data_IF_713796260438
#
_entry.id   IF_713796260438
#
_cell.length_a   1.000
_cell.length_b   1.000
_cell.length_c   1.000
_cell.angle_alpha   90.00
_cell.angle_beta   90.00
_cell.angle_gamma   90.00
#
_symmetry.space_group_name_H-M   'P 1'
#
loop_
_entity.id
_entity.type
_entity.pdbx_description
1 polymer ?
#
# COMPACT_ATOMS: atom_id res chain seq x y z
N UNK A 1 -21.25 57.49 72.40
CA UNK A 1 -22.73 56.73 73.31
C UNK A 1 -22.88 55.37 71.78
N UNK A 2 -22.55 54.37 72.35
CA UNK A 2 -23.32 53.68 71.15
C UNK A 2 -24.57 52.73 71.04
N UNK A 3 -25.38 53.72 70.18
CA UNK A 3 -26.50 52.72 69.67
C UNK A 3 -26.48 52.44 68.07
N UNK A 4 -25.82 50.97 67.66
CA UNK A 4 -26.14 51.04 66.57
C UNK A 4 -27.34 50.14 66.63
N UNK A 5 -28.04 50.40 65.87
CA UNK A 5 -29.63 49.98 65.64
C UNK A 5 -29.04 48.40 65.08
N UNK A 6 -29.82 47.61 65.77
CA UNK A 6 -29.38 46.39 65.26
C UNK A 6 -30.17 45.47 63.88
N UNK A 7 -30.18 44.48 63.49
CA UNK A 7 -30.21 44.39 62.26
C UNK A 7 -32.19 44.20 62.11
N UNK A 8 -32.35 44.75 61.00
CA UNK A 8 -33.43 44.70 60.66
C UNK A 8 -34.50 43.55 60.81
N UNK A 9 -35.54 43.24 61.38
CA UNK A 9 -36.41 42.01 61.74
C UNK A 9 -36.99 41.56 60.62
N UNK A 10 -37.31 40.40 60.40
CA UNK A 10 -37.78 40.06 59.03
C UNK A 10 -39.12 41.34 58.74
N UNK A 11 -40.06 41.09 59.71
CA UNK A 11 -41.38 41.81 59.80
C UNK A 11 -40.70 43.42 59.29
N UNK A 12 -39.63 44.24 59.90
CA UNK A 12 -39.64 44.92 58.80
C UNK A 12 -39.04 45.41 57.82
N UNK A 13 -38.43 44.16 57.34
CA UNK A 13 -37.86 43.74 55.78
C UNK A 13 -38.77 43.98 55.10
N UNK A 14 -40.23 42.92 55.63
CA UNK A 14 -41.55 42.81 54.65
C UNK A 14 -42.32 43.59 54.75
N UNK A 15 -42.16 44.75 55.23
CA UNK A 15 -43.14 46.42 55.50
C UNK A 15 -42.52 47.14 54.42
N UNK A 16 -40.94 47.24 54.15
CA UNK A 16 -40.14 48.19 53.13
C UNK A 16 -40.52 47.71 51.70
N UNK A 17 -40.65 46.08 51.55
CA UNK A 17 -40.60 45.03 50.48
C UNK A 17 -42.06 45.53 49.89
N UNK A 18 -43.05 45.73 50.91
CA UNK A 18 -44.60 46.09 50.51
C UNK A 18 -44.80 47.50 50.22
N UNK A 19 -44.12 48.53 50.62
CA UNK A 19 -44.47 49.35 50.58
C UNK A 19 -43.11 49.81 48.46
N UNK A 20 -42.32 48.98 48.65
CA UNK A 20 -41.87 49.00 47.55
C UNK A 20 -42.18 48.44 46.14
N UNK A 21 -43.11 47.46 46.40
CA UNK A 21 -43.78 46.64 45.50
C UNK A 21 -45.40 47.22 45.18
N UNK A 22 -45.48 47.98 46.14
CA UNK A 22 -46.90 49.11 45.77
C UNK A 22 -46.34 50.48 44.51
N UNK A 23 -44.76 50.81 44.61
CA UNK A 23 -44.23 51.76 44.38
C UNK A 23 -44.11 51.60 42.72
N UNK A 24 -43.80 50.00 42.66
CA UNK A 24 -43.16 49.71 41.33
C UNK A 24 -44.18 48.85 40.44
N UNK A 25 -45.23 49.39 40.13
CA UNK A 25 -45.90 48.78 39.06
C UNK A 25 -46.02 49.99 37.94
N UNK A 26 -44.93 49.07 36.91
CA UNK A 26 -45.17 49.88 35.50
C UNK A 26 -46.71 49.46 34.35
N UNK A 27 -47.57 49.98 34.29
CA UNK A 27 -48.53 50.02 33.44
C UNK A 27 -48.20 49.43 32.35
N UNK A 28 -48.66 48.27 31.82
CA UNK A 28 -48.17 47.78 30.53
C UNK A 28 -48.97 47.85 29.74
N UNK A 29 -49.18 48.51 28.57
CA UNK A 29 -50.35 48.63 27.43
C UNK A 29 -50.37 46.84 26.99
N UNK A 30 -51.94 46.68 26.43
CA UNK A 30 -52.04 45.35 26.30
C UNK A 30 -51.27 44.72 24.97
N UNK A 31 -49.95 43.89 25.25
CA UNK A 31 -48.86 43.20 24.65
C UNK A 31 -49.83 41.76 23.85
N UNK A 32 -49.91 42.36 22.26
CA UNK A 32 -50.45 40.61 21.70
C UNK A 32 -50.30 39.74 22.51
N UNK A 33 -51.07 38.48 22.39
CA UNK A 33 -50.64 36.85 22.30
C UNK A 33 -49.28 36.59 21.64
N UNK A 34 -48.53 36.00 22.21
CA UNK A 34 -47.49 35.73 21.60
C UNK A 34 -48.11 34.17 21.39
N UNK A 35 -48.24 34.20 20.03
CA UNK A 35 -48.23 33.71 19.14
C UNK A 35 -47.00 32.68 18.72
N UNK A 36 -47.18 30.82 19.29
CA UNK A 36 -45.88 30.80 18.99
C UNK A 36 -45.41 30.76 16.96
N UNK A 37 -43.90 30.79 16.54
CA UNK A 37 -43.64 30.54 14.94
C UNK A 37 -44.65 29.64 14.35
N UNK A 38 -45.38 30.90 14.01
CA UNK A 38 -46.33 29.78 12.84
C UNK A 38 -46.30 28.72 12.00
N UNK A 39 -46.38 27.85 11.70
CA UNK A 39 -45.80 26.33 11.03
C UNK A 39 -45.10 27.40 9.93
N UNK A 40 -44.53 27.06 8.88
CA UNK A 40 -44.49 27.74 7.62
C UNK A 40 -45.95 27.44 6.92
N UNK A 41 -45.88 28.69 5.85
CA UNK A 41 -47.58 28.95 5.71
C UNK A 41 -48.09 27.30 4.88
N UNK A 42 -46.66 26.65 4.45
CA UNK A 42 -47.13 25.58 3.47
C UNK A 42 -47.13 24.06 4.06
N UNK A 43 -47.33 24.06 5.46
CA UNK A 43 -47.25 22.63 6.48
C UNK A 43 -48.42 22.35 6.31
N UNK A 44 -48.88 21.14 6.20
CA UNK A 44 -50.21 20.48 6.75
C UNK A 44 -49.84 19.26 7.10
N UNK A 45 -51.55 18.78 7.39
CA UNK A 45 -51.37 17.59 8.26
C UNK A 45 -51.05 16.22 7.80
N UNK A 46 -51.09 16.57 6.64
CA UNK A 46 -51.15 15.16 6.22
C UNK A 46 -50.49 14.80 4.98
N UNK A 47 -49.50 13.78 5.15
CA UNK A 47 -48.34 14.06 4.32
C UNK A 47 -48.28 14.12 2.59
N UNK A 48 -47.80 14.05 1.79
CA UNK A 48 -48.17 14.05 0.02
C UNK A 48 -47.95 12.72 0.14
N UNK A 49 -48.89 12.14 -1.22
CA UNK A 49 -48.67 10.92 -1.59
C UNK A 49 -47.53 10.75 -2.26
N UNK A 50 -46.77 9.62 -2.38
CA UNK A 50 -45.37 9.27 -2.89
C UNK A 50 -46.31 7.64 -4.02
N UNK A 51 -45.20 7.60 -4.65
CA UNK A 51 -45.28 6.69 -6.23
C UNK A 51 -45.59 5.34 -5.51
N UNK A 52 -46.49 4.74 -6.07
CA UNK A 52 -46.43 3.37 -5.84
C UNK A 52 -45.07 2.42 -5.42
N UNK A 53 -45.37 1.71 -4.47
CA UNK A 53 -43.97 0.90 -4.48
C UNK A 53 -42.79 1.26 -4.25
N UNK A 54 -42.44 2.61 -3.45
CA UNK A 54 -41.98 3.07 -3.07
C UNK A 54 -42.40 3.78 -1.38
N UNK A 55 -41.92 2.89 -0.12
CA UNK A 55 -41.98 3.15 1.05
C UNK A 55 -41.70 4.78 1.28
N UNK A 56 -42.60 5.36 2.57
CA UNK A 56 -42.97 6.48 3.04
C UNK A 56 -42.33 6.04 4.73
N UNK A 57 -40.92 6.46 4.70
CA UNK A 57 -40.58 6.42 6.64
C UNK A 57 -40.42 7.65 7.44
N UNK A 58 -40.06 7.52 8.37
CA UNK A 58 -39.66 9.09 9.44
C UNK A 58 -38.30 8.38 9.92
N UNK A 59 -37.35 9.66 10.06
CA UNK A 59 -36.25 9.56 10.57
C UNK A 59 -36.34 9.01 12.58
N UNK A 60 -35.80 7.96 12.45
CA UNK A 60 -35.47 8.02 14.08
C UNK A 60 -35.08 9.24 14.95
N UNK A 61 -35.02 9.97 15.72
CA UNK A 61 -34.39 10.75 16.25
C UNK A 61 -33.46 10.12 16.93
N UNK A 62 -32.65 9.11 17.07
CA UNK A 62 -31.52 8.68 17.61
C UNK A 62 -30.91 8.27 16.30
N UNK A 63 -31.30 8.45 15.29
CA UNK A 63 -30.03 7.86 14.19
C UNK A 63 -29.05 8.99 14.08
N UNK A 64 -27.66 8.27 14.21
CA UNK A 64 -26.48 8.91 14.25
C UNK A 64 -26.36 10.17 13.27
N UNK A 65 -26.72 9.66 12.07
CA UNK A 65 -26.92 11.04 11.06
C UNK A 65 -27.58 11.72 10.98
N UNK A 66 -28.57 12.61 12.22
CA UNK A 66 -29.56 13.16 11.90
C UNK A 66 -29.27 14.34 12.23
N UNK A 67 -27.97 14.82 12.73
CA UNK A 67 -27.39 15.78 12.43
C UNK A 67 -26.65 16.28 11.93
N UNK A 68 -26.13 15.68 10.37
CA UNK A 68 -25.62 16.06 9.24
C UNK A 68 -26.17 16.56 8.47
N UNK A 69 -27.19 16.11 8.38
CA UNK A 69 -28.85 16.44 7.63
C UNK A 69 -29.62 17.54 7.98
N UNK A 70 -28.84 17.90 9.27
CA UNK A 70 -29.84 19.30 10.14
C UNK A 70 -31.18 19.20 9.99
N UNK A 71 -31.30 17.75 10.79
CA UNK A 71 -32.55 17.31 11.42
C UNK A 71 -32.85 17.77 12.96
N UNK A 72 -33.71 17.82 13.31
CA UNK A 72 -34.13 18.08 14.85
C UNK A 72 -34.68 17.17 15.13
N UNK A 73 -34.02 16.47 16.67
CA UNK A 73 -34.67 15.43 17.64
C UNK A 73 -35.83 15.68 18.23
N UNK A 74 -36.57 17.68 18.36
CA UNK A 74 -38.09 17.65 18.80
C UNK A 74 -38.66 18.56 17.65
N UNK A 75 -38.43 18.69 16.27
CA UNK A 75 -39.02 19.18 15.65
C UNK A 75 -40.48 18.36 15.36
N UNK A 76 -41.55 18.84 14.67
CA UNK A 76 -42.72 18.77 15.13
C UNK A 76 -43.17 18.79 12.91
N UNK A 77 -41.94 19.74 12.18
CA UNK A 77 -42.13 19.90 10.87
C UNK A 77 -41.73 19.40 9.82
N UNK A 78 -41.68 18.51 9.38
CA UNK A 78 -41.31 17.40 8.75
C UNK A 78 -40.39 17.86 7.28
N UNK A 79 -40.04 17.65 6.39
CA UNK A 79 -39.61 17.78 5.39
C UNK A 79 -38.98 16.22 4.30
N UNK A 80 -39.67 16.14 3.29
CA UNK A 80 -39.02 15.18 2.70
C UNK A 80 -37.12 15.23 2.03
N UNK A 81 -36.81 13.68 2.28
CA UNK A 81 -35.85 13.51 2.08
C UNK A 81 -36.15 11.96 1.31
N UNK A 82 -34.94 11.44 0.69
CA UNK A 82 -34.46 10.10 0.15
C UNK A 82 -33.72 9.32 0.88
N UNK A 83 -33.62 8.62 1.64
CA UNK A 83 -32.65 7.38 1.77
C UNK A 83 -32.45 6.55 0.38
N UNK A 84 -30.92 6.05 0.08
CA UNK A 84 -30.56 5.57 -1.15
C UNK A 84 -29.36 4.48 -0.29
N UNK A 85 -30.07 3.20 -1.07
CA UNK A 85 -29.45 2.23 -0.58
C UNK A 85 -28.81 1.22 -1.78
N UNK A 86 -27.10 1.83 -2.29
CA UNK A 86 -26.38 1.08 -3.62
C UNK A 86 -25.20 0.72 -3.31
N UNK A 87 -25.71 -0.99 -3.79
CA UNK A 87 -24.47 -1.65 -3.92
C UNK A 87 -23.31 -1.85 -4.72
N UNK A 88 -22.21 -1.28 -4.73
CA UNK A 88 -21.01 -1.14 -5.71
C UNK A 88 -20.21 -2.41 -5.73
N UNK A 89 -19.94 -2.92 -6.88
CA UNK A 89 -18.76 -3.32 -7.02
C UNK A 89 -17.42 -2.84 -8.00
N UNK A 90 -16.89 -3.28 -7.39
CA UNK A 90 -15.50 -2.76 -8.28
C UNK A 90 -14.58 -4.20 -8.30
N UNK A 91 -14.55 -4.18 -9.71
CA UNK A 91 -13.72 -5.78 -10.22
C UNK A 91 -12.43 -4.94 -11.00
N UNK A 92 -11.63 -6.11 -11.05
CA UNK A 92 -10.42 -5.88 -12.15
C UNK A 92 -9.70 -7.41 -12.15
N UNK A 93 -10.31 -7.99 -13.41
CA UNK A 93 -9.45 -8.99 -13.35
C UNK A 93 -8.04 -9.25 -13.59
N UNK A 94 -7.29 -8.21 -13.88
CA UNK A 94 -5.41 -8.01 -14.21
C UNK A 94 -5.13 -7.78 -12.27
N UNK A 95 -6.06 -7.31 -11.71
CA UNK A 95 -5.39 -6.49 -10.30
C UNK A 95 -5.95 -7.70 -9.40
N UNK A 96 -6.69 -8.86 -10.09
CA UNK A 96 -7.38 -9.60 -9.61
C UNK A 96 -8.44 -8.72 -8.11
N UNK A 97 -8.68 -7.85 -8.67
CA UNK A 97 -9.99 -6.92 -7.72
C UNK A 97 -11.31 -7.63 -7.69
N UNK A 98 -12.28 -7.91 -6.81
CA UNK A 98 -13.38 -8.53 -6.34
C UNK A 98 -14.12 -7.76 -5.41
N UNK A 99 -14.39 -6.52 -5.14
CA UNK A 99 -14.82 -6.18 -3.72
C UNK A 99 -16.03 -5.17 -3.76
N UNK A 100 -16.87 -5.68 -2.92
CA UNK A 100 -18.14 -5.23 -3.09
C UNK A 100 -18.11 -4.36 -1.92
N UNK A 101 -18.96 -3.35 -2.05
CA UNK A 101 -19.46 -2.28 -0.81
C UNK A 101 -20.59 -1.48 -1.19
N UNK A 102 -21.41 -1.38 0.13
CA UNK A 102 -22.58 -1.13 0.16
C UNK A 102 -22.45 0.69 0.58
N UNK A 103 -22.99 1.33 -0.50
CA UNK A 103 -23.31 3.07 -0.08
C UNK A 103 -24.61 3.32 0.29
N UNK A 104 -25.01 4.22 1.08
CA UNK A 104 -25.89 4.49 2.25
C UNK A 104 -25.76 6.16 2.05
N UNK A 105 -27.10 6.34 1.62
CA UNK A 105 -26.94 8.24 1.58
C UNK A 105 -28.13 8.82 1.89
N UNK A 106 -28.15 10.18 1.73
CA UNK A 106 -29.37 10.52 2.15
C UNK A 106 -29.37 11.98 1.16
N UNK A 107 -30.68 12.16 0.85
CA UNK A 107 -30.37 13.06 -0.31
C UNK A 107 -31.60 14.23 -0.22
N UNK A 108 -31.52 15.15 0.27
CA UNK A 108 -32.24 16.48 0.83
C UNK A 108 -31.19 17.82 0.70
N UNK A 109 -32.21 18.95 0.20
CA UNK A 109 -33.37 19.06 0.14
C UNK A 109 -33.76 17.92 -1.33
N UNK A 110 -35.06 17.78 -1.19
CA UNK A 110 -35.77 17.42 -2.73
C UNK A 110 -36.47 18.88 -3.54
N UNK A 111 -35.84 19.12 -4.32
CA UNK A 111 -36.07 20.43 -4.80
C UNK A 111 -36.28 19.52 -6.19
N UNK A 112 -37.34 20.95 -7.36
CA UNK A 112 -37.51 20.66 -8.67
C UNK A 112 -36.51 19.10 -9.40
N UNK A 113 -35.50 19.88 -8.57
CA UNK A 113 -33.81 18.94 -9.98
C UNK A 113 -32.98 19.03 -8.47
N UNK A 114 -32.55 16.80 -8.47
CA UNK A 114 -32.15 16.76 -7.03
C UNK A 114 -30.66 16.89 -8.12
N UNK A 115 -29.47 17.72 -7.41
CA UNK A 115 -28.17 17.46 -7.91
C UNK A 115 -27.92 16.18 -6.90
N UNK A 116 -27.25 14.80 -7.68
CA UNK A 116 -26.49 14.07 -7.07
C UNK A 116 -25.14 14.34 -6.85
N UNK A 117 -24.58 15.72 -6.58
CA UNK A 117 -23.81 16.11 -6.12
C UNK A 117 -23.79 16.26 -4.66
N UNK A 118 -24.86 16.71 -4.25
CA UNK A 118 -25.29 17.13 -3.37
C UNK A 118 -26.16 15.85 -2.35
N UNK A 119 -25.82 14.63 -2.78
CA UNK A 119 -26.19 13.83 -1.91
C UNK A 119 -25.22 14.04 -0.61
N UNK A 120 -25.79 13.12 0.70
CA UNK A 120 -24.88 13.68 1.53
C UNK A 120 -24.59 11.70 1.93
N UNK A 121 -24.03 11.46 1.87
CA UNK A 121 -22.95 9.90 2.30
C UNK A 121 -23.33 9.62 3.80
N UNK A 122 -24.01 8.69 4.43
CA UNK A 122 -24.34 8.56 5.66
C UNK A 122 -24.54 6.89 5.84
N UNK A 123 -24.06 6.46 7.09
CA UNK A 123 -24.42 5.16 7.30
C UNK A 123 -25.62 4.61 7.80
N UNK A 124 -26.88 4.28 7.16
CA UNK A 124 -27.55 4.88 7.41
C UNK A 124 -28.54 2.85 7.67
N UNK A 125 -28.91 2.71 8.51
CA UNK A 125 -29.53 1.20 8.48
C UNK A 125 -30.97 1.07 9.10
N UNK A 126 -31.66 0.47 8.59
CA UNK A 126 -33.56 -0.21 8.94
C UNK A 126 -33.88 0.67 10.29
N UNK A 127 -32.96 0.41 11.24
CA UNK A 127 -33.49 1.05 12.60
C UNK A 127 -33.28 2.87 12.97
N UNK A 128 -32.59 3.13 11.73
CA UNK A 128 -32.63 4.97 11.48
C UNK A 128 -34.25 5.43 11.65
N UNK A 129 -35.68 4.32 10.93
CA UNK A 129 -36.40 4.55 10.22
C UNK A 129 -37.71 3.95 10.93
N UNK A 130 -38.87 4.73 11.04
CA UNK A 130 -40.06 4.73 11.90
C UNK A 130 -41.14 4.39 10.56
N UNK A 131 -41.72 3.21 10.53
CA UNK A 131 -42.71 3.36 10.10
C UNK A 131 -44.55 4.23 10.35
N UNK A 132 -44.27 5.01 11.51
CA UNK A 132 -45.46 5.53 11.51
C UNK A 132 -44.95 7.25 12.12
N UNK A 133 -45.70 8.01 11.73
CA UNK A 133 -45.45 9.56 12.06
C UNK A 133 -45.71 10.17 13.49
N UNK A 134 -44.73 10.36 13.92
CA UNK A 134 -45.08 10.83 15.44
C UNK A 134 -45.85 11.84 15.75
N UNK A 135 -46.67 11.80 16.48
CA UNK A 135 -47.67 12.54 17.04
C UNK A 135 -47.79 14.02 16.90
N UNK A 136 -48.86 14.58 15.78
CA UNK A 136 -48.77 16.10 15.55
C UNK A 136 -47.79 16.14 14.64
N UNK A 137 -46.86 15.60 13.94
CA UNK A 137 -46.53 15.54 12.85
C UNK A 137 -46.68 16.43 11.28
N UNK A 138 -46.63 17.67 11.12
CA UNK A 138 -46.95 18.47 10.10
C UNK A 138 -45.65 18.11 8.67
N UNK A 139 -46.81 18.62 7.67
CA UNK A 139 -45.69 18.17 6.72
C UNK A 139 -45.19 19.36 5.51
N UNK A 140 -43.84 19.77 5.31
CA UNK A 140 -44.02 20.61 4.04
C UNK A 140 -43.83 19.94 2.52
N UNK A 141 -44.24 20.00 1.83
CA UNK A 141 -44.65 19.53 0.46
C UNK A 141 -43.36 19.80 -0.46
N UNK A 142 -42.44 18.74 -1.06
CA UNK A 142 -41.51 19.00 -1.92
C UNK A 142 -41.99 19.40 -3.16
N UNK A 143 -41.18 20.11 -3.55
CA UNK A 143 -41.24 20.60 -5.31
C UNK A 143 -40.87 19.49 -6.05
N UNK A 144 -39.79 18.61 -5.67
CA UNK A 144 -39.93 17.03 -6.61
C UNK A 144 -41.03 16.15 -6.58
N UNK A 145 -41.23 15.89 -7.74
CA UNK A 145 -42.19 14.77 -7.79
C UNK A 145 -42.67 13.54 -7.66
N UNK A 146 -42.57 13.06 -6.31
CA UNK A 146 -41.96 12.55 -5.54
C UNK A 146 -43.58 11.00 -5.52
N UNK A 147 -44.58 11.96 -5.87
CA UNK A 147 -45.40 10.96 -6.50
C UNK A 147 -45.45 10.26 -7.82
N UNK A 148 -44.58 10.54 -8.89
CA UNK A 148 -44.59 10.30 -9.88
C UNK A 148 -43.31 8.52 -9.66
N UNK A 149 -43.51 7.84 -10.87
CA UNK A 149 -42.54 6.56 -10.70
C UNK A 149 -41.45 7.59 -11.80
N UNK A 150 -41.50 8.53 -12.65
CA UNK A 150 -40.89 8.90 -13.46
C UNK A 150 -39.47 9.56 -12.52
N UNK A 151 -39.79 10.59 -11.44
CA UNK A 151 -39.09 11.19 -10.56
C UNK A 151 -38.16 10.11 -10.00
N UNK A 152 -38.46 8.88 -9.38
CA UNK A 152 -37.65 7.58 -8.91
C UNK A 152 -36.70 7.11 -10.04
N UNK A 153 -37.52 6.47 -10.87
CA UNK A 153 -36.52 6.03 -12.17
C UNK A 153 -35.48 7.21 -12.78
N UNK A 154 -35.27 8.81 -12.57
CA UNK A 154 -34.85 9.64 -12.86
C UNK A 154 -33.79 9.92 -11.89
N UNK A 155 -34.24 10.19 -10.63
CA UNK A 155 -32.99 9.95 -9.57
C UNK A 155 -32.43 8.22 -9.30
N UNK A 156 -32.61 7.31 -9.68
CA UNK A 156 -31.94 5.88 -9.49
C UNK A 156 -31.00 5.91 -11.02
N UNK A 157 -31.38 6.69 -12.23
CA UNK A 157 -30.42 7.10 -13.03
C UNK A 157 -29.15 8.19 -12.96
N UNK A 158 -29.49 9.21 -12.26
CA UNK A 158 -28.59 10.28 -11.43
C UNK A 158 -27.75 9.81 -10.70
N UNK A 159 -27.93 9.17 -10.09
CA UNK A 159 -27.55 8.65 -8.58
C UNK A 159 -26.38 7.22 -9.53
N UNK A 160 -26.28 6.52 -9.57
CA UNK A 160 -25.84 5.66 -10.46
C UNK A 160 -24.52 6.61 -11.44
N UNK A 161 -24.96 7.49 -12.03
CA UNK A 161 -24.23 7.90 -12.78
C UNK A 161 -22.85 9.26 -12.34
N UNK A 162 -23.90 8.97 -11.22
CA UNK A 162 -22.82 9.94 -10.10
C UNK A 162 -21.94 9.34 -9.51
N UNK A 163 -21.97 8.21 -9.22
CA UNK A 163 -21.57 7.15 -8.61
C UNK A 163 -20.41 6.33 -9.35
N UNK A 164 -21.13 6.65 -10.56
CA UNK A 164 -19.84 6.01 -11.76
C UNK A 164 -18.57 6.82 -11.31
N UNK A 165 -18.98 8.17 -11.37
CA UNK A 165 -18.10 9.39 -11.91
C UNK A 165 -17.34 10.08 -10.76
N UNK A 166 -17.62 9.52 -9.73
CA UNK A 166 -17.31 10.37 -8.43
C UNK A 166 -16.55 9.25 -7.73
N UNK A 167 -16.64 7.70 -8.20
CA UNK A 167 -16.64 7.10 -6.92
C UNK A 167 -15.81 5.87 -7.13
N UNK A 168 -14.20 5.74 -6.97
CA UNK A 168 -12.77 4.65 -6.97
C UNK A 168 -12.49 4.23 -6.25
N UNK A 169 -11.54 2.74 -6.59
CA UNK A 169 -10.81 2.44 -5.51
C UNK A 169 -9.34 2.71 -6.05
N UNK A 170 -8.54 2.95 -5.02
CA UNK A 170 -6.96 2.66 -5.17
C UNK A 170 -6.44 1.58 -4.75
N UNK A 171 -5.57 0.80 -5.56
CA UNK A 171 -4.72 -0.19 -4.86
C UNK A 171 -3.37 -0.43 -6.03
N UNK A 172 -2.27 -0.77 -5.20
CA UNK A 172 -1.03 -0.68 -5.85
C UNK A 172 -0.87 -1.10 -6.33
N UNK A 173 0.16 -1.27 -7.39
CA UNK A 173 0.70 -2.28 -8.45
C UNK A 173 2.01 -2.41 -8.61
N UNK A 174 3.45 -3.11 -8.86
CA UNK A 174 4.42 -3.21 -9.17
C UNK A 174 4.28 -3.85 -10.38
N UNK A 175 4.93 -3.45 -11.02
CA UNK A 175 4.87 -3.88 -12.76
C UNK A 175 5.83 -4.52 -12.75
N UNK A 176 6.87 -4.95 -12.23
CA UNK A 176 8.10 -5.62 -12.57
C UNK A 176 7.94 -7.21 -12.35
N UNK A 177 7.01 -7.02 -10.80
CA UNK A 177 7.28 -8.32 -9.98
C UNK A 177 5.54 -8.60 -10.66
N UNK A 178 5.08 -7.93 -11.07
CA UNK A 178 3.52 -8.66 -11.72
C UNK A 178 2.28 -8.58 -10.38
N UNK A 179 3.18 -7.62 -9.81
CA UNK A 179 1.91 -7.84 -8.14
C UNK A 179 1.03 -6.67 -8.24
N UNK A 180 -0.37 -6.78 -7.52
CA UNK A 180 -1.36 -6.07 -7.06
C UNK A 180 -1.13 -5.84 -5.62
N UNK A 181 -1.85 -4.64 -5.04
CA UNK A 181 -2.45 -4.69 -3.46
C UNK A 181 -3.99 -5.43 -3.88
N UNK A 182 -3.92 -5.75 -2.64
CA UNK A 182 -5.45 -6.25 -2.02
C UNK A 182 -6.05 -4.44 -1.58
N UNK A 183 -7.79 -4.42 -1.98
CA UNK A 183 -8.55 -3.17 -1.24
C UNK A 183 -8.19 -2.72 -0.05
N UNK A 184 -7.51 -1.70 0.07
CA UNK A 184 -7.64 -1.04 1.72
C UNK A 184 -6.48 -2.13 2.40
N UNK A 185 -5.44 -2.28 1.64
CA UNK A 185 -4.06 -2.97 2.09
C UNK A 185 -2.81 -1.42 2.57
N UNK A 186 -2.57 -1.34 3.21
CA UNK A 186 -1.08 -0.46 3.66
C UNK A 186 -0.46 -0.71 2.48
N UNK A 187 -0.17 0.90 2.08
CA UNK A 187 1.14 0.49 1.28
C UNK A 187 2.70 0.06 1.52
N UNK A 188 3.29 -0.20 3.13
CA UNK A 188 4.19 -0.58 3.56
C UNK A 188 4.16 -2.18 3.81
N UNK A 189 2.63 -2.35 3.79
CA UNK A 189 2.44 -4.23 3.53
C UNK A 189 2.13 -4.84 2.45
N UNK A 190 1.98 -3.63 1.53
CA UNK A 190 2.33 -4.34 0.08
C UNK A 190 3.67 -3.90 -0.49
N UNK A 191 4.09 -3.52 0.34
CA UNK A 191 5.78 -2.98 -0.23
C UNK A 191 6.60 -4.55 0.25
N UNK A 192 6.05 -4.67 1.30
CA UNK A 192 7.09 -5.63 1.91
C UNK A 192 6.55 -6.95 1.39
N UNK A 193 5.46 -7.19 1.02
CA UNK A 193 4.96 -8.90 -0.26
C UNK A 193 6.22 -8.69 -1.25
N UNK A 194 6.28 -7.25 -1.87
CA UNK A 194 6.93 -6.56 -3.43
C UNK A 194 8.68 -7.37 -3.05
N UNK A 195 8.97 -7.20 -2.10
CA UNK A 195 10.60 -7.59 -1.47
C UNK A 195 10.91 -8.74 -1.07
N UNK A 196 9.80 -9.26 -1.08
CA UNK A 196 9.44 -10.67 -0.90
C UNK A 196 9.93 -11.48 -2.06
N UNK A 197 8.82 -11.06 -2.90
CA UNK A 197 8.92 -11.55 -4.09
C UNK A 197 9.84 -11.64 -4.86
N UNK A 198 10.49 -10.01 -5.21
CA UNK A 198 12.04 -9.81 -5.44
C UNK A 198 12.73 -10.72 -4.97
N UNK A 199 13.17 -10.83 -3.61
CA UNK A 199 14.25 -11.76 -2.74
C UNK A 199 13.87 -13.13 -3.93
N UNK A 200 12.87 -13.68 -3.40
CA UNK A 200 12.63 -14.87 -4.27
C UNK A 200 13.13 -15.12 -5.84
N UNK A 201 12.72 -14.24 -6.52
CA UNK A 201 13.26 -13.91 -8.14
C UNK A 201 14.73 -13.62 -8.13
N UNK A 202 15.73 -12.99 -7.00
CA UNK A 202 16.76 -12.90 -6.89
C UNK A 202 17.17 -14.34 -6.45
N UNK A 203 17.02 -14.70 -5.96
CA UNK A 203 17.83 -16.16 -5.68
C UNK A 203 17.15 -17.42 -6.43
N UNK A 204 16.33 -17.45 -7.73
CA UNK A 204 16.35 -18.16 -8.40
C UNK A 204 17.69 -17.56 -9.63
N UNK A 205 17.32 -16.26 -9.76
CA UNK A 205 18.36 -16.01 -10.43
C UNK A 205 19.62 -16.21 -10.37
N UNK A 206 20.45 -16.08 -9.10
CA UNK A 206 21.17 -16.47 -8.49
C UNK A 206 21.79 -17.73 -8.95
N UNK A 207 20.47 -18.52 -8.75
CA UNK A 207 20.86 -20.15 -8.56
C UNK A 207 21.55 -20.36 -10.18
N UNK A 208 20.60 -20.07 -11.18
CA UNK A 208 20.54 -20.12 -12.64
C UNK A 208 22.48 -19.72 -13.36
N UNK A 209 22.56 -18.59 -12.49
CA UNK A 209 23.96 -17.83 -12.32
C UNK A 209 25.09 -18.73 -11.94
N UNK A 210 24.98 -19.11 -11.09
CA UNK A 210 26.14 -19.47 -10.13
C UNK A 210 25.70 -21.01 -11.30
N UNK A 211 24.88 -21.91 -11.36
CA UNK A 211 24.59 -22.80 -12.49
C UNK A 211 25.67 -22.83 -13.66
N UNK A 212 25.06 -21.76 -14.49
CA UNK A 212 25.94 -21.41 -15.55
C UNK A 212 27.75 -21.39 -15.15
N UNK A 213 28.17 -20.69 -13.64
CA UNK A 213 28.80 -20.50 -14.33
C UNK A 213 30.36 -21.82 -13.27
N UNK A 214 29.65 -22.78 -12.55
CA UNK A 214 29.88 -23.99 -12.07
C UNK A 214 30.84 -24.79 -13.08
N UNK A 215 30.68 -25.01 -14.18
CA UNK A 215 31.70 -25.89 -15.37
C UNK A 215 32.70 -24.69 -15.69
N UNK A 216 32.43 -23.35 -15.76
CA UNK A 216 33.76 -22.53 -16.19
C UNK A 216 34.57 -22.93 -15.13
N UNK A 217 34.37 -23.04 -13.64
CA UNK A 217 34.85 -22.65 -12.88
C UNK A 217 35.24 -23.83 -12.10
N UNK A 218 34.87 -24.89 -12.56
CA UNK A 218 35.23 -26.62 -12.54
C UNK A 218 36.09 -27.14 -13.34
N UNK A 219 36.22 -26.01 -14.99
CA UNK A 219 37.30 -26.57 -15.76
C UNK A 219 38.60 -25.64 -15.71
N UNK A 220 38.37 -24.15 -14.36
CA UNK A 220 39.95 -24.00 -14.46
C UNK A 220 40.73 -24.23 -13.42
N UNK A 221 39.24 -25.18 -11.90
CA UNK A 221 40.35 -26.03 -11.51
C UNK A 221 40.71 -27.08 -11.80
N UNK A 222 40.36 -27.81 -12.58
CA UNK A 222 40.62 -29.11 -13.45
C UNK A 222 42.18 -28.91 -13.98
N UNK A 223 41.89 -27.48 -14.60
CA UNK A 223 43.06 -27.28 -15.55
C UNK A 223 44.30 -26.78 -14.73
N UNK A 224 44.09 -26.04 -12.99
CA UNK A 224 45.19 -25.44 -12.19
C UNK A 224 45.37 -27.31 -11.85
N UNK A 225 44.42 -27.78 -11.07
CA UNK A 225 44.94 -29.41 -10.41
C UNK A 225 46.12 -29.88 -11.71
N UNK A 226 45.86 -30.04 -13.29
CA UNK A 226 46.64 -30.27 -13.93
C UNK A 226 48.02 -29.36 -14.11
N UNK A 227 48.15 -28.08 -14.40
CA UNK A 227 49.20 -27.49 -14.34
C UNK A 227 50.11 -27.71 -12.89
N UNK A 228 49.52 -27.76 -11.64
CA UNK A 228 50.06 -27.87 -10.43
C UNK A 228 51.07 -29.74 -10.22
N UNK A 229 50.21 -30.55 -11.06
CA UNK A 229 50.98 -31.95 -11.45
C UNK A 229 52.35 -31.73 -12.22
N UNK A 230 52.02 -30.98 -13.27
CA UNK A 230 53.00 -30.55 -14.54
C UNK A 230 54.30 -30.06 -14.01
N UNK A 231 53.83 -29.06 -12.90
CA UNK A 231 55.19 -28.18 -12.30
C UNK A 231 56.14 -29.52 -11.12
N UNK A 232 55.18 -30.37 -10.28
CA UNK A 232 55.69 -31.45 -9.20
C UNK A 232 56.50 -32.64 -10.23
N UNK A 233 55.91 -32.62 -11.59
CA UNK A 233 56.70 -33.38 -11.83
C UNK A 233 58.12 -32.76 -12.73
N UNK A 234 58.17 -31.80 -13.46
CA UNK A 234 59.33 -31.08 -14.08
C UNK A 234 60.00 -30.76 -12.83
N UNK A 235 59.43 -30.53 -11.28
CA UNK A 235 60.38 -30.07 -10.12
C UNK A 235 61.42 -31.69 -9.92
N UNK A 236 60.51 -32.57 -10.02
CA UNK A 236 61.21 -33.89 -9.43
C UNK A 236 62.24 -33.80 -10.69
N UNK A 237 61.81 -33.69 -12.45
CA UNK A 237 63.11 -33.63 -13.26
C UNK A 237 64.48 -32.75 -13.21
N UNK A 238 63.62 -31.66 -12.78
CA UNK A 238 64.81 -30.90 -12.65
C UNK A 238 65.78 -31.12 -11.33
N UNK A 239 65.27 -31.57 -9.97
CA UNK A 239 65.86 -31.75 -8.72
C UNK A 239 67.51 -33.38 -9.39
N UNK A 240 66.54 -34.51 -10.54
CA UNK A 240 67.22 -35.46 -10.82
C UNK A 240 68.12 -34.78 -11.42
N UNK A 241 68.19 -33.94 -12.58
CA UNK A 241 69.05 -33.43 -13.31
C UNK A 241 70.41 -32.49 -12.60
N UNK A 242 69.90 -31.99 -11.42
CA UNK A 242 71.01 -31.46 -10.54
C UNK A 242 72.03 -32.00 -9.85
N UNK A 243 70.99 -33.35 -9.26
CA UNK A 243 71.76 -34.42 -8.49
C UNK A 243 72.91 -35.04 -9.66
N UNK A 244 72.68 -35.16 -11.00
CA UNK A 244 73.52 -36.22 -11.86
C UNK A 244 74.40 -34.94 -12.28
N UNK A 245 74.52 -33.25 -12.08
CA UNK A 245 75.67 -32.80 -12.27
C UNK A 245 76.66 -32.83 -11.03
N UNK A 246 76.01 -33.18 -9.56
CA UNK A 246 76.97 -33.27 -8.92
C UNK A 246 77.45 -34.09 -8.31
N UNK A 247 76.80 -35.65 -8.42
CA UNK A 247 77.68 -36.53 -8.40
C UNK A 247 78.86 -36.65 -9.47
N UNK A 248 78.62 -36.17 -10.89
CA UNK A 248 79.81 -36.43 -11.77
C UNK A 248 80.61 -35.05 -11.55
N UNK A 249 80.59 -34.44 -10.73
CA UNK A 249 81.51 -32.88 -9.97
C UNK A 249 82.47 -33.64 -9.14
N UNK A 250 81.59 -34.82 -8.90
CA UNK A 250 82.82 -35.15 -7.89
C UNK A 250 83.98 -36.42 -8.28
N UNK A 251 83.55 -37.09 -9.61
CA UNK A 251 83.98 -38.32 -9.46
C UNK A 251 85.10 -38.17 -10.98
N UNK A 252 85.41 -36.84 -11.43
CA UNK A 252 86.06 -36.61 -12.70
C UNK A 252 87.50 -36.42 -11.95
N UNK A 253 88.04 -36.23 -10.51
CA UNK A 253 89.06 -35.83 -10.26
C UNK A 253 90.11 -37.17 -10.09
N UNK A 254 89.47 -38.34 -9.88
CA UNK A 254 89.96 -39.51 -9.57
C UNK A 254 90.14 -40.49 -10.59
N UNK A 255 89.47 -39.92 -12.12
CA UNK A 255 89.93 -41.16 -13.33
C UNK A 255 91.13 -40.32 -14.37
N UNK A 256 91.46 -38.89 -13.99
CA UNK A 256 92.46 -38.80 -14.47
C UNK A 256 93.90 -38.56 -14.24
N UNK A 257 94.53 -39.51 -13.32
CA UNK A 257 95.47 -40.35 -13.05
C UNK A 257 96.00 -41.71 -13.37
N UNK A 258 94.52 -42.66 -13.81
CA UNK A 258 94.71 -43.68 -14.53
C UNK A 258 94.38 -44.04 -15.89
N UNK A 259 94.96 -43.18 -16.74
CA UNK A 259 95.58 -44.26 -18.12
C UNK A 259 94.26 -43.68 -19.60
N UNK A 260 95.18 -43.41 -20.53
CA UNK A 260 94.35 -43.78 -21.76
C UNK A 260 93.87 -42.79 -22.89
N UNK A 261 94.90 -42.12 -23.40
CA UNK A 261 94.67 -41.78 -24.80
C UNK A 261 93.32 -41.79 -25.06
N UNK A 262 92.55 -40.21 -25.50
CA UNK A 262 91.27 -40.15 -26.18
C UNK A 262 91.00 -38.48 -26.46
N UNK A 263 90.91 -38.52 -27.65
CA UNK A 263 90.57 -36.80 -28.14
C UNK A 263 88.97 -36.44 -27.90
N UNK A 264 88.44 -35.57 -27.03
CA UNK A 264 87.44 -34.79 -26.50
C UNK A 264 87.51 -33.86 -25.63
N UNK A 265 87.71 -32.64 -26.13
CA UNK A 265 87.75 -31.55 -25.48
C UNK A 265 86.90 -31.67 -23.69
N UNK A 266 87.18 -32.00 -22.65
CA UNK A 266 86.31 -32.27 -21.67
C UNK A 266 86.05 -31.16 -21.05
N UNK A 267 85.88 -29.75 -21.42
CA UNK A 267 85.40 -28.60 -21.36
C UNK A 267 83.97 -28.21 -21.75
N UNK A 268 83.34 -29.03 -23.11
CA UNK A 268 82.15 -29.67 -23.99
C UNK A 268 81.27 -30.20 -23.36
N UNK A 269 81.08 -31.06 -22.84
CA UNK A 269 80.42 -32.18 -22.21
C UNK A 269 80.13 -31.36 -20.43
N UNK A 270 81.12 -30.43 -20.04
CA UNK A 270 80.72 -29.73 -19.03
C UNK A 270 79.03 -28.71 -19.33
N UNK A 271 79.66 -27.84 -20.80
CA UNK A 271 78.89 -26.78 -20.89
C UNK A 271 77.19 -27.11 -21.66
N UNK A 272 77.42 -28.37 -22.54
CA UNK A 272 76.24 -29.69 -22.21
C UNK A 272 75.50 -29.76 -21.32
N UNK A 273 76.26 -30.27 -20.19
CA UNK A 273 75.16 -30.91 -19.17
C UNK A 273 74.22 -29.16 -17.99
N UNK A 274 75.76 -28.46 -18.12
CA UNK A 274 75.07 -26.62 -17.51
C UNK A 274 74.04 -26.19 -18.13
N UNK A 275 73.75 -26.55 -19.80
CA UNK A 275 72.89 -26.22 -20.76
C UNK A 275 71.41 -26.84 -20.34
N UNK A 276 71.47 -27.97 -19.89
CA UNK A 276 70.30 -29.18 -19.96
C UNK A 276 69.97 -28.94 -18.27
N UNK A 277 70.56 -28.72 -17.57
CA UNK A 277 70.19 -28.01 -16.05
C UNK A 277 69.40 -26.33 -16.31
N UNK A 278 70.05 -25.74 -16.72
CA UNK A 278 69.42 -24.59 -17.03
C UNK A 278 67.92 -24.42 -18.12
N UNK A 279 68.02 -25.41 -18.54
CA UNK A 279 66.27 -26.05 -19.68
C UNK A 279 65.66 -26.23 -18.86
N UNK A 280 66.17 -27.29 -17.93
CA UNK A 280 65.08 -27.97 -16.91
C UNK A 280 64.43 -27.21 -15.77
N UNK A 281 65.45 -26.02 -15.37
CA UNK A 281 64.52 -25.20 -14.43
C UNK A 281 64.00 -24.04 -15.07
N UNK A 282 64.57 -23.44 -16.49
CA UNK A 282 63.69 -22.92 -17.03
C UNK A 282 61.97 -23.30 -17.36
N UNK A 283 62.20 -25.01 -17.89
CA UNK A 283 60.58 -25.49 -17.81
C UNK A 283 59.80 -25.51 -16.86
N UNK A 284 60.40 -25.53 -15.29
CA UNK A 284 59.72 -25.50 -14.04
C UNK A 284 59.06 -23.60 -14.06
N UNK A 285 59.94 -22.73 -14.15
CA UNK A 285 59.67 -21.66 -14.55
C UNK A 285 58.43 -21.29 -15.08
N UNK A 286 58.81 -21.62 -16.55
CA UNK A 286 57.51 -21.24 -17.41
C UNK A 286 56.09 -22.37 -17.16
N UNK A 287 56.38 -23.30 -15.99
CA UNK A 287 54.91 -24.49 -15.55
C UNK A 287 54.79 -23.55 -14.56
N UNK A 288 55.85 -23.23 -13.49
CA UNK A 288 54.86 -22.19 -12.21
C UNK A 288 54.25 -21.20 -12.93
N UNK A 289 54.89 -20.30 -14.04
CA UNK A 289 53.91 -19.21 -14.55
C UNK A 289 52.56 -19.62 -15.25
N UNK A 290 52.63 -20.70 -15.93
CA UNK A 290 51.11 -21.11 -16.25
C UNK A 290 50.11 -21.53 -15.53
N UNK A 291 50.50 -22.41 -14.64
CA UNK A 291 50.24 -22.60 -12.96
C UNK A 291 49.06 -21.13 -12.46
N UNK A 292 50.18 -20.05 -11.95
CA UNK A 292 49.77 -18.68 -11.76
C UNK A 292 48.68 -17.89 -12.48
N UNK A 293 48.98 -17.98 -14.16
CA UNK A 293 48.00 -17.42 -14.52
C UNK A 293 46.63 -18.33 -14.50
N UNK A 294 46.40 -19.48 -14.49
CA UNK A 294 45.18 -19.98 -14.31
C UNK A 294 44.78 -19.71 -13.24
N UNK A 295 45.76 -19.53 -11.58
CA UNK A 295 45.17 -19.09 -11.09
C UNK A 295 44.24 -17.89 -10.43
N UNK A 296 45.03 -16.57 -11.55
CA UNK A 296 44.61 -15.42 -11.73
C UNK A 296 43.31 -15.68 -12.25
N UNK A 297 43.09 -16.64 -13.36
CA UNK A 297 41.93 -16.29 -14.54
C UNK A 297 40.85 -17.32 -13.18
N UNK A 298 41.22 -17.93 -11.71
CA UNK A 298 39.79 -18.45 -10.90
C UNK A 298 39.24 -17.40 -10.42
N UNK A 299 40.41 -16.43 -9.69
CA UNK A 299 40.37 -15.07 -9.14
C UNK A 299 39.24 -14.34 -9.96
N UNK A 300 39.45 -13.69 -11.10
CA UNK A 300 38.80 -12.93 -11.82
C UNK A 300 37.21 -13.61 -12.50
N UNK A 301 37.43 -14.77 -12.60
CA UNK A 301 35.73 -15.78 -12.42
C UNK A 301 35.36 -15.46 -11.61
N UNK A 302 36.12 -15.52 -10.03
CA UNK A 302 34.86 -15.71 -8.99
C UNK A 302 34.29 -14.16 -8.44
N UNK A 303 35.37 -13.13 -9.18
CA UNK A 303 35.00 -11.79 -8.53
C UNK A 303 34.27 -11.52 -9.87
N UNK A 304 34.49 -11.81 -11.00
CA UNK A 304 33.09 -11.17 -11.97
C UNK A 304 31.61 -12.55 -11.47
N UNK A 305 31.46 -13.14 -11.03
CA UNK A 305 30.65 -14.01 -10.60
C UNK A 305 30.09 -13.42 -9.35
N UNK A 306 31.17 -12.94 -8.22
CA UNK A 306 30.16 -12.31 -7.01
C UNK A 306 29.89 -10.48 -7.31
N UNK A 307 30.44 -9.82 -8.88
CA UNK A 307 29.87 -8.39 -9.21
C UNK A 307 28.80 -9.00 -10.08
N UNK A 308 28.17 -10.29 -9.90
CA UNK A 308 27.01 -10.29 -11.09
C UNK A 308 25.74 -10.75 -10.19
N UNK A 309 26.20 -11.49 -9.00
CA UNK A 309 25.05 -12.07 -8.30
C UNK A 309 25.10 -10.37 -7.43
N UNK A 310 25.94 -9.54 -7.15
CA UNK A 310 25.33 -7.85 -6.52
C UNK A 310 24.78 -7.40 -7.45
N UNK A 311 25.04 -7.07 -8.72
CA UNK A 311 24.08 -6.54 -9.58
C UNK A 311 22.49 -6.88 -9.68
N UNK A 312 22.33 -8.56 -9.63
CA UNK A 312 21.42 -8.72 -9.68
C UNK A 312 20.08 -9.00 -8.33
N UNK A 313 21.23 -8.58 -7.37
CA UNK A 313 20.18 -8.72 -6.00
C UNK A 313 19.95 -7.79 -5.91
N UNK A 314 20.75 -6.14 -6.30
CA UNK A 314 20.23 -4.65 -6.89
C UNK A 314 19.34 -4.10 -7.35
N UNK A 315 19.47 -4.92 -8.56
CA UNK A 315 18.46 -5.18 -9.58
C UNK A 315 17.00 -5.37 -9.14
N UNK A 316 16.70 -6.60 -8.28
CA UNK A 316 15.43 -7.16 -7.95
C UNK A 316 15.19 -6.17 -6.69
N UNK A 317 16.28 -5.81 -5.57
CA UNK A 317 15.59 -4.98 -4.91
C UNK A 317 15.03 -3.75 -5.16
N UNK A 318 15.66 -3.00 -6.31
CA UNK A 318 15.44 -1.37 -7.27
C UNK A 318 14.02 -2.22 -7.36
N UNK A 319 13.68 -2.93 -8.47
CA UNK A 319 12.53 -3.27 -8.85
C UNK A 319 11.42 -3.42 -7.94
N UNK A 320 11.51 -4.15 -6.59
CA UNK A 320 10.69 -4.49 -5.32
C UNK A 320 9.98 -2.77 -4.96
N UNK A 321 10.78 -1.78 -4.90
CA UNK A 321 10.00 -0.20 -4.81
C UNK A 321 9.58 0.47 -6.03
N UNK A 322 9.35 0.20 -7.11
CA UNK A 322 8.95 0.78 -8.06
C UNK A 322 7.57 0.21 -7.96
N UNK A 323 6.59 0.91 -7.02
CA UNK A 323 5.08 0.62 -6.64
C UNK A 323 4.56 1.81 -7.30
N UNK A 324 3.78 2.00 -8.00
CA UNK A 324 2.58 2.70 -8.38
C UNK A 324 0.99 2.46 -8.22
N UNK A 325 0.38 3.61 -7.85
CA UNK A 325 -1.07 3.69 -7.59
C UNK A 325 -2.14 3.48 -8.76
N UNK A 326 -2.83 2.64 -8.58
CA UNK A 326 -3.92 2.64 -9.74
C UNK A 326 -5.29 2.45 -9.00
N UNK A 327 -5.70 3.44 -9.91
CA UNK A 327 -7.68 3.32 -9.61
C UNK A 327 -8.59 2.72 -10.61
N UNK A 328 -9.41 2.01 -9.71
CA UNK A 328 -10.19 1.19 -10.43
C UNK A 328 -11.65 1.68 -10.09
N UNK A 329 -12.40 2.33 -11.20
CA UNK A 329 -13.65 2.78 -12.06
C UNK A 329 -14.42 1.87 -11.46
N UNK A 330 -15.56 2.20 -11.36
CA UNK A 330 -16.84 1.82 -11.16
C UNK A 330 -17.32 1.67 -12.41
N UNK A 331 -17.59 0.83 -13.21
CA UNK A 331 -18.55 0.86 -14.09
C UNK A 331 -20.30 0.68 -13.92
N UNK A 332 -21.19 1.32 -14.78
CA UNK A 332 -22.84 1.50 -14.44
C UNK A 332 -23.23 0.26 -14.43
N UNK A 333 -22.77 -0.63 -14.80
CA UNK A 333 -23.13 -2.17 -14.72
C UNK A 333 -23.07 -2.32 -12.81
N UNK A 334 -22.15 -2.00 -12.41
CA UNK A 334 -21.59 -2.50 -10.89
C UNK A 334 -22.37 -1.96 -10.20
N UNK A 335 -23.32 -0.76 -10.43
CA UNK A 335 -23.51 -0.12 -9.44
C UNK A 335 -25.31 -0.29 -9.55
N UNK A 336 -25.64 -0.69 -8.67
CA UNK A 336 -27.13 -1.33 -8.48
C UNK A 336 -27.65 -0.64 -7.12
N UNK A 337 -28.93 0.25 -7.11
CA UNK A 337 -29.63 1.06 -6.05
C UNK A 337 -30.55 -0.32 -6.20
N UNK A 338 -30.06 -0.19 -4.55
CA UNK A 338 -31.00 -1.73 -3.89
C UNK A 338 -32.10 -1.27 -3.85
N UNK A 339 -32.17 -0.57 -2.76
CA UNK A 339 -33.62 0.58 -2.53
C UNK A 339 -33.72 1.99 -2.26
N UNK A 340 -34.40 2.44 -2.60
CA UNK A 340 -34.96 4.28 -2.07
C UNK A 340 -36.14 4.18 -1.48
N UNK A 341 -35.74 4.93 -0.51
CA UNK A 341 -36.81 5.41 0.95
C UNK A 341 -36.97 6.58 0.65
N UNK A 342 -39.12 7.34 0.86
CA UNK A 342 -38.68 8.76 1.46
C UNK A 342 -38.95 8.89 2.36
N UNK A 343 -38.03 9.47 3.24
CA UNK A 343 -37.79 9.74 4.30
C UNK A 343 -38.31 11.21 5.03
N UNK A 344 -38.87 10.79 5.79
CA UNK A 344 -39.30 12.39 6.61
C UNK A 344 -38.32 13.06 8.03
N UNK A 345 -37.67 13.97 7.37
CA UNK A 345 -36.69 14.78 7.87
C UNK A 345 -37.36 16.10 9.02
N UNK A 346 -37.42 15.45 10.56
CA UNK A 346 -37.83 16.61 11.06
C UNK A 346 -36.76 17.95 11.23
N UNK A 347 -37.78 19.09 10.58
CA UNK A 347 -37.01 19.96 10.69
C UNK A 347 -37.02 21.04 12.13
N UNK A 348 -35.99 22.18 12.57
CA UNK A 348 -35.97 22.83 13.79
C UNK A 348 -37.28 23.90 13.83
#
# INVERSE_FOLDING_TARGET
>A
MSYLAGPLTRDQVALLMKERRAKAQPTVPPTPESTGPAPPSDAVPVAPQVADGIDAVFMNPSAPWAQTVGASSTGKVYRAAVAATVHLLYDDTRAGVNHTQSYEAIIYPLDATVDPAEVIAVDHDERDFLAEAPPGASFVSPEARIHTKAFWSGLKSDLKSYLVAARKITVFRNSKLGLYSRVGEAEEEFLQRCREAADESADRAVAKLQEKWRTRIDRIKDQISTAEARVADLEGDAAARSQAELLSGAGDLLGALLGGRSRANPLSQIANRRAATRKAKARVEAARQRLSDKELQLEELENDLGEEIIRITEEWAGAAEEVEEIEIPLERTDVRVADLKLVWLPIP
#
